data_IF_016390435098
#
_entry.id   IF_016390435098
#
_cell.length_a   1.000
_cell.length_b   1.000
_cell.length_c   1.000
_cell.angle_alpha   90.00
_cell.angle_beta   90.00
_cell.angle_gamma   90.00
#
_symmetry.space_group_name_H-M   'P 1'
#
loop_
_entity.id
_entity.type
_entity.pdbx_description
1 polymer ?
#
# COMPACT_ATOMS: atom_id res chain seq x y z
N UNK A 1 -4.48 -13.84 -18.47
CA UNK A 1 -4.74 -13.15 -17.40
C UNK A 1 -3.25 -13.32 -16.22
N UNK A 2 -3.08 -11.86 -16.18
CA UNK A 2 -0.94 -12.18 -15.42
C UNK A 2 -1.80 -12.76 -14.07
N UNK A 3 -0.41 -13.32 -13.58
CA UNK A 3 -0.50 -13.84 -12.11
C UNK A 3 -0.60 -12.68 -11.47
N UNK A 4 -1.14 -12.90 -10.01
CA UNK A 4 -1.35 -11.69 -9.02
C UNK A 4 -0.38 -11.97 -7.77
N UNK A 5 0.55 -10.25 -7.44
CA UNK A 5 1.38 -10.50 -6.56
C UNK A 5 0.42 -9.19 -5.05
N UNK A 6 -0.19 -9.99 -4.38
CA UNK A 6 -0.94 -9.31 -3.14
C UNK A 6 0.39 -9.21 -1.90
N UNK A 7 0.23 -7.72 -1.93
CA UNK A 7 0.91 -6.81 -0.71
C UNK A 7 0.57 -6.93 0.37
N UNK A 8 -0.08 -7.89 1.53
CA UNK A 8 -1.14 -7.99 2.61
C UNK A 8 0.00 -7.12 4.11
N UNK A 9 -0.63 -6.52 4.76
CA UNK A 9 0.03 -5.40 5.38
C UNK A 9 -0.83 -4.59 6.01
N UNK A 10 -0.21 -3.86 7.30
CA UNK A 10 -0.57 -2.34 7.67
C UNK A 10 -0.83 -1.22 6.98
N UNK A 11 -0.78 0.05 7.41
CA UNK A 11 -0.57 1.20 7.66
C UNK A 11 0.38 0.87 6.56
N UNK A 12 1.68 0.96 6.26
CA UNK A 12 2.82 0.80 5.42
C UNK A 12 3.15 0.08 4.23
N UNK A 13 1.93 -0.79 4.24
CA UNK A 13 1.88 -1.31 3.05
C UNK A 13 0.48 -0.87 2.40
N UNK A 14 -0.68 -0.02 3.48
CA UNK A 14 -1.41 0.85 3.01
C UNK A 14 -0.95 2.07 1.61
N UNK A 15 0.23 2.44 2.42
CA UNK A 15 0.84 3.39 1.92
C UNK A 15 1.51 3.06 0.98
N UNK A 16 2.32 2.16 0.32
CA UNK A 16 3.04 1.72 -0.17
C UNK A 16 2.80 1.98 -1.74
N UNK A 17 1.55 2.58 -1.91
CA UNK A 17 0.97 3.32 -3.45
C UNK A 17 1.62 4.53 -3.25
N UNK A 18 1.79 5.42 -2.53
CA UNK A 18 1.83 6.80 -2.48
C UNK A 18 2.65 7.24 -3.44
N UNK A 19 2.81 8.16 -3.88
CA UNK A 19 4.30 8.83 -4.30
C UNK A 19 5.65 8.70 -3.81
N UNK A 20 6.90 7.58 -4.81
CA UNK A 20 7.44 7.34 -4.00
C UNK A 20 8.30 5.63 -3.07
N UNK A 21 5.93 5.24 -3.43
CA UNK A 21 6.26 4.25 -2.37
C UNK A 21 6.63 3.32 -3.05
N UNK A 22 6.97 1.67 -2.33
CA UNK A 22 7.93 0.63 -2.78
C UNK A 22 6.42 -0.36 -3.56
N UNK A 23 5.46 -0.29 -3.14
CA UNK A 23 3.95 -0.98 -3.78
C UNK A 23 3.61 -0.46 -4.86
N UNK A 24 4.30 1.04 -5.27
CA UNK A 24 4.01 1.82 -6.86
C UNK A 24 4.84 1.11 -7.69
N UNK A 25 6.24 1.25 -7.44
CA UNK A 25 7.71 0.87 -7.59
C UNK A 25 7.68 -0.47 -7.97
N UNK A 26 7.14 -1.84 -7.42
CA UNK A 26 6.98 -3.32 -7.72
C UNK A 26 6.23 -2.98 -8.98
N UNK A 27 5.35 -2.22 -9.08
CA UNK A 27 3.45 -2.48 -10.09
C UNK A 27 4.43 -1.89 -11.41
N UNK A 28 5.14 -0.87 -11.19
CA UNK A 28 6.33 -0.09 -12.34
C UNK A 28 7.38 -1.33 -13.15
N UNK A 29 8.24 -1.83 -12.03
CA UNK A 29 9.43 -2.83 -12.34
C UNK A 29 8.79 -4.04 -13.05
N UNK A 30 7.58 -4.41 -12.18
CA UNK A 30 6.90 -5.92 -13.05
C UNK A 30 5.29 -5.52 -13.99
N UNK A 31 5.59 -4.34 -14.59
CA UNK A 31 4.49 -4.18 -15.59
C UNK A 31 4.21 -4.69 -16.37
N UNK A 32 3.54 -5.09 -17.04
CA UNK A 32 2.69 -5.78 -17.98
C UNK A 32 3.18 -7.72 -17.53
N UNK A 33 4.04 -7.91 -16.71
CA UNK A 33 4.21 -9.29 -16.38
C UNK A 33 3.23 -9.82 -14.64
N UNK A 34 2.88 -9.14 -13.75
CA UNK A 34 1.86 -9.19 -12.53
C UNK A 34 1.17 -8.30 -12.54
N UNK A 35 0.16 -8.47 -11.91
CA UNK A 35 -0.74 -7.12 -11.38
C UNK A 35 -0.53 -7.05 -10.09
N UNK A 36 -0.01 -6.27 -9.19
CA UNK A 36 0.08 -6.08 -7.70
C UNK A 36 -1.22 -5.66 -6.80
N UNK A 37 -1.50 -6.10 -6.68
CA UNK A 37 -2.64 -6.24 -5.78
C UNK A 37 -2.45 -5.10 -4.19
N UNK A 38 -2.78 -4.45 -3.68
CA UNK A 38 -2.98 -3.58 -2.60
C UNK A 38 -4.02 -3.98 -1.45
N UNK A 39 -3.42 -4.63 -0.54
CA UNK A 39 -4.12 -5.69 0.41
C UNK A 39 -3.55 -4.52 2.29
N UNK A 40 -3.01 -4.01 1.61
CA UNK A 40 -2.76 -2.93 3.38
C UNK A 40 -3.88 -1.97 4.24
N UNK A 41 -3.94 -2.52 5.58
CA UNK A 41 -5.17 -1.70 6.43
C UNK A 41 -4.20 -1.26 7.56
N UNK A 42 -4.76 0.32 7.36
CA UNK A 42 -4.15 1.18 8.51
C UNK A 42 -4.92 1.15 10.48
N UNK A 43 -3.60 0.81 10.79
CA UNK A 43 -3.80 0.59 12.50
C UNK A 43 -3.91 -0.70 12.46
N UNK A 44 -3.95 -1.68 11.73
CA UNK A 44 -4.53 -3.10 11.83
C UNK A 44 -2.97 -3.98 12.09
N UNK A 45 -3.00 -4.50 13.27
CA UNK A 45 -2.21 -6.10 13.94
C UNK A 45 -2.50 -7.24 13.27
N UNK A 46 -1.75 -8.42 13.66
CA UNK A 46 -1.96 -9.21 13.06
C UNK A 46 -3.09 -9.88 13.89
N UNK A 47 -3.68 -9.69 14.42
CA UNK A 47 -4.62 -10.79 15.81
C UNK A 47 -6.05 -10.27 14.81
N UNK A 48 -5.98 -8.85 14.22
CA UNK A 48 -7.27 -8.05 13.09
C UNK A 48 -7.13 -9.21 12.03
N UNK A 49 -6.03 -9.08 11.67
CA UNK A 49 -5.60 -9.49 10.14
C UNK A 49 -5.74 -11.02 9.87
N UNK A 50 -6.09 -11.72 11.11
CA UNK A 50 -6.83 -13.37 11.04
C UNK A 50 -8.34 -13.17 10.75
N UNK A 51 -8.84 -12.42 10.82
CA UNK A 51 -10.68 -12.17 10.62
C UNK A 51 -10.60 -12.13 8.76
N UNK A 52 -9.58 -11.25 8.58
CA UNK A 52 -9.67 -11.32 6.85
C UNK A 52 -9.43 -12.10 6.00
N UNK A 53 -8.20 -12.93 6.34
CA UNK A 53 -7.95 -14.33 5.78
C UNK A 53 -8.66 -15.30 4.53
N UNK A 54 -10.00 -15.30 5.02
CA UNK A 54 -10.82 -16.07 4.25
C UNK A 54 -11.29 -15.48 2.89
N UNK A 55 -11.54 -13.78 3.56
CA UNK A 55 -12.15 -13.36 2.43
C UNK A 55 -10.59 -12.78 1.38
N UNK A 56 -9.90 -12.65 1.51
CA UNK A 56 -8.79 -12.19 1.05
C UNK A 56 -7.86 -13.03 -0.04
N UNK A 57 -8.21 -14.46 0.74
CA UNK A 57 -7.57 -15.94 -0.11
C UNK A 57 -8.97 -16.92 0.18
N UNK A 58 -9.25 -16.58 -0.48
CA UNK A 58 -10.24 -17.64 -0.21
C UNK A 58 -9.78 -19.24 -0.77
N UNK A 59 -9.97 -20.15 0.37
CA UNK A 59 -9.43 -21.87 -0.08
C UNK A 59 -10.31 -21.89 -1.66
N UNK A 60 -9.45 -22.71 -2.19
CA UNK A 60 -9.99 -23.41 -3.54
C UNK A 60 -10.39 -22.42 -4.74
N UNK A 61 -9.84 -21.06 -4.49
CA UNK A 61 -9.23 -20.23 -5.69
C UNK A 61 -8.97 -20.59 -6.72
N UNK A 62 -9.77 -20.47 -7.69
CA UNK A 62 -9.37 -21.13 -9.51
C UNK A 62 -7.95 -20.36 -9.88
N UNK A 63 -7.93 -18.89 -9.17
CA UNK A 63 -6.85 -18.04 -9.09
C UNK A 63 -6.14 -17.66 -7.88
N UNK A 64 -5.16 -18.37 -7.38
CA UNK A 64 -4.91 -18.02 -6.09
C UNK A 64 -3.56 -17.37 -6.67
N UNK A 65 -3.13 -16.57 -5.70
CA UNK A 65 -1.85 -14.88 -6.14
C UNK A 65 -0.87 -15.97 -5.99
N UNK A 66 -0.01 -15.54 -7.45
CA UNK A 66 1.40 -16.33 -7.54
C UNK A 66 2.51 -15.96 -6.26
N UNK A 67 2.39 -14.71 -6.05
CA UNK A 67 3.33 -14.42 -4.48
C UNK A 67 2.40 -13.66 -3.51
N UNK A 68 2.82 -13.33 -2.29
CA UNK A 68 2.23 -12.75 -1.10
C UNK A 68 2.88 -12.36 -0.55
N UNK A 69 3.19 -10.86 -0.23
CA UNK A 69 3.94 -10.63 1.39
C UNK A 69 3.39 -9.96 1.99
N UNK A 70 3.42 -10.54 3.21
CA UNK A 70 2.97 -10.51 4.65
C UNK A 70 4.05 -9.85 5.30
N UNK A 71 3.50 -8.00 5.37
CA UNK A 71 4.36 -7.53 6.65
C UNK A 71 3.15 -6.76 7.42
N UNK A 72 3.36 -7.25 8.77
CA UNK A 72 2.52 -7.32 9.96
C UNK A 72 3.89 -6.66 11.35
N UNK A 73 3.21 -6.33 12.31
CA UNK A 73 4.22 -6.30 13.07
C UNK A 73 4.49 -4.94 13.81
N UNK A 74 4.49 -3.97 12.92
CA UNK A 74 4.50 -2.57 13.39
C UNK A 74 3.55 -1.86 14.58
N UNK A 75 2.31 -2.61 14.37
CA UNK A 75 1.18 -2.03 15.38
C UNK A 75 1.01 -2.85 16.72
N UNK A 76 1.23 -4.45 16.23
CA UNK A 76 1.49 -5.39 17.27
C UNK A 76 2.82 -4.70 18.32
N UNK A 77 3.68 -4.57 18.01
CA UNK A 77 4.59 -3.91 18.91
C UNK A 77 4.63 -2.63 19.67
N UNK A 78 2.94 -2.32 19.62
CA UNK A 78 2.18 -1.24 20.68
C UNK A 78 3.09 -1.60 21.78
N UNK A 79 3.30 -0.80 22.85
CA UNK A 79 3.08 -0.55 24.18
C UNK A 79 1.79 -1.06 24.94
N UNK A 80 2.09 -1.88 26.05
CA UNK A 80 0.94 -1.77 26.54
C UNK A 80 0.55 -0.23 27.70
N UNK A 81 1.13 0.46 27.85
CA UNK A 81 1.16 1.61 28.16
C UNK A 81 0.43 2.95 27.30
N UNK A 82 -0.13 4.25 27.29
CA UNK A 82 -0.47 4.83 26.12
C UNK A 82 -1.57 4.28 24.98
N UNK A 83 -1.78 5.09 24.35
CA UNK A 83 -3.04 5.11 23.29
C UNK A 83 -2.68 4.30 22.70
N UNK A 84 -1.36 3.23 22.40
CA UNK A 84 -1.06 2.09 21.84
C UNK A 84 -1.58 1.14 22.21
N UNK A 85 -2.16 0.91 23.43
CA UNK A 85 -2.43 -0.74 24.09
C UNK A 85 -3.59 -1.26 23.49
N UNK A 86 -4.47 -0.60 22.50
CA UNK A 86 -5.36 -1.67 21.75
C UNK A 86 -4.85 -2.02 21.10
N UNK A 87 -3.39 -1.94 19.94
CA UNK A 87 -2.99 -2.58 19.04
C UNK A 87 -2.05 -3.73 19.57
N UNK A 88 -1.86 -3.41 20.88
CA UNK A 88 -0.62 -4.59 21.39
C UNK A 88 -1.13 -5.88 20.92
N UNK A 89 0.01 -6.66 20.67
CA UNK A 89 -0.26 -8.53 20.41
C UNK A 89 0.90 -9.05 21.06
N UNK A 90 0.64 -9.58 21.75
CA UNK A 90 2.27 -10.57 22.65
C UNK A 90 2.90 -11.09 21.86
N UNK A 91 4.41 -11.10 21.72
CA UNK A 91 5.28 -11.63 20.72
C UNK A 91 4.94 -13.15 20.21
N UNK A 92 4.38 -13.97 21.38
CA UNK A 92 4.10 -15.35 21.11
C UNK A 92 3.35 -15.53 20.18
N UNK A 93 1.83 -15.17 20.67
CA UNK A 93 0.74 -15.05 19.68
C UNK A 93 0.98 -13.73 18.19
N UNK A 94 1.84 -12.81 17.79
CA UNK A 94 2.14 -12.13 16.79
C UNK A 94 2.65 -13.62 15.84
N UNK A 95 3.86 -14.39 16.53
CA UNK A 95 4.43 -15.01 15.45
C UNK A 95 3.67 -16.30 15.33
N UNK A 96 2.17 -17.04 16.35
CA UNK A 96 1.41 -17.62 16.39
C UNK A 96 0.38 -17.19 15.20
N UNK A 97 -0.10 -16.10 15.06
CA UNK A 97 -0.51 -15.12 13.87
C UNK A 97 -0.16 -15.25 12.65
N UNK A 98 1.28 -14.59 12.33
CA UNK A 98 2.36 -15.22 10.98
C UNK A 98 1.98 -16.53 10.59
N UNK A 99 2.07 -17.37 11.91
CA UNK A 99 2.11 -19.22 11.05
C UNK A 99 0.61 -19.36 10.63
N UNK A 100 0.00 -18.80 11.53
CA UNK A 100 -1.89 -19.00 10.98
C UNK A 100 -1.92 -18.61 9.35
N UNK A 101 -1.98 -16.92 9.45
CA UNK A 101 -1.92 -16.66 7.99
C UNK A 101 -1.20 -17.41 6.88
N UNK A 102 0.01 -17.84 7.35
CA UNK A 102 0.97 -18.50 6.34
C UNK A 102 0.50 -19.59 5.51
N UNK A 103 -0.01 -20.19 6.81
CA UNK A 103 -0.64 -22.04 7.01
C UNK A 103 -2.06 -22.07 5.49
N UNK A 104 -3.05 -20.92 5.75
CA UNK A 104 -4.25 -20.49 5.32
C UNK A 104 -3.78 -20.56 3.76
N UNK A 105 -2.79 -19.57 3.95
CA UNK A 105 -2.61 -19.25 2.32
C UNK A 105 -2.31 -20.40 1.24
N UNK A 106 -1.20 -21.17 2.35
CA UNK A 106 -0.26 -22.29 1.39
C UNK A 106 -1.03 -23.45 0.98
N UNK A 107 -2.53 -23.53 2.24
CA UNK A 107 -3.62 -24.49 2.15
C UNK A 107 -4.54 -24.25 1.08
N UNK A 108 -4.59 -22.85 0.66
CA UNK A 108 -5.38 -22.33 -0.92
C UNK A 108 -4.34 -22.86 -1.94
N UNK A 109 -3.30 -22.52 -1.67
CA UNK A 109 -2.34 -22.91 -2.62
C UNK A 109 -0.84 -23.00 -2.04
N UNK A 110 -0.13 -24.20 -2.22
CA UNK A 110 1.61 -24.64 -1.78
C UNK A 110 2.19 -24.17 -2.81
N UNK A 111 1.94 -23.43 -4.12
CA UNK A 111 2.87 -22.60 -4.99
C UNK A 111 3.02 -21.51 -4.52
N UNK A 112 2.01 -20.88 -4.15
CA UNK A 112 2.31 -19.21 -3.85
C UNK A 112 3.14 -19.12 -3.18
N UNK A 113 4.24 -18.17 -3.76
CA UNK A 113 5.53 -18.00 -2.87
C UNK A 113 4.73 -16.53 -1.93
N UNK A 114 5.13 -17.34 -0.46
CA UNK A 114 5.07 -16.36 0.75
C UNK A 114 6.52 -15.39 0.93
N UNK A 115 6.58 -14.52 0.99
CA UNK A 115 7.50 -13.57 1.22
C UNK A 115 7.08 -12.95 2.60
N UNK A 116 7.97 -13.27 3.83
CA UNK A 116 7.87 -12.22 5.49
C UNK A 116 8.76 -10.57 5.39
N UNK A 117 7.87 -9.91 5.67
CA UNK A 117 8.82 -8.48 5.97
C UNK A 117 8.97 -8.38 7.42
N UNK A 118 9.96 -8.05 8.06
CA UNK A 118 10.00 -7.84 9.16
C UNK A 118 9.44 -5.89 9.54
N UNK A 119 8.76 -5.39 10.77
CA UNK A 119 8.41 -4.35 10.64
C UNK A 119 9.42 -3.41 11.01
N UNK A 120 9.65 -2.38 10.15
CA UNK A 120 10.85 -1.26 10.12
C UNK A 120 10.80 -0.57 11.12
N UNK A 121 12.34 -0.45 11.54
CA UNK A 121 12.47 0.67 13.11
C UNK A 121 11.68 1.55 13.19
N UNK A 122 11.84 2.28 14.14
CA UNK A 122 11.01 3.28 14.92
C UNK A 122 11.89 4.12 15.04
N UNK A 123 11.65 5.82 14.61
CA UNK A 123 12.20 7.03 15.13
C UNK A 123 10.96 7.18 16.16
N UNK A 124 11.96 7.00 17.59
CA UNK A 124 10.83 7.41 18.78
C UNK A 124 10.54 9.06 18.41
N UNK A 125 11.41 9.94 18.31
CA UNK A 125 11.36 11.22 18.38
C UNK A 125 10.59 11.79 17.41
N UNK A 126 10.68 11.16 16.23
CA UNK A 126 9.90 11.69 15.08
C UNK A 126 8.46 11.19 14.96
N UNK A 127 8.42 10.09 15.85
CA UNK A 127 7.06 9.29 15.90
C UNK A 127 6.37 10.41 17.12
N UNK A 128 7.07 10.69 17.88
CA UNK A 128 6.52 11.85 19.13
C UNK A 128 6.52 13.55 18.44
N UNK A 129 6.55 13.73 18.03
CA UNK A 129 7.06 15.25 16.92
C UNK A 129 5.61 14.94 15.87
N UNK A 130 5.19 13.60 15.29
CA UNK A 130 4.27 13.48 14.75
C UNK A 130 2.12 12.81 15.37
N UNK A 131 2.83 12.67 16.85
CA UNK A 131 2.01 12.70 17.66
C UNK A 131 1.63 13.65 18.18
N UNK A 132 2.43 14.62 18.33
CA UNK A 132 2.21 16.23 18.64
C UNK A 132 1.32 16.67 17.43
N UNK A 133 1.86 16.78 16.32
CA UNK A 133 1.15 17.70 15.28
C UNK A 133 -0.50 17.01 15.19
N UNK A 134 -0.50 16.23 15.83
CA UNK A 134 -1.65 15.40 15.32
C UNK A 134 -3.14 16.00 16.80
N UNK A 135 -2.18 15.90 17.61
CA UNK A 135 -3.18 15.75 18.84
C UNK A 135 -2.83 16.87 20.08
N UNK A 136 -1.61 17.71 19.53
CA UNK A 136 -1.60 19.04 20.57
C UNK A 136 -1.25 18.60 21.83
N UNK A 137 -1.39 19.18 22.71
CA UNK A 137 -1.41 19.22 24.29
C UNK A 137 -2.02 17.94 24.74
N UNK A 138 -2.55 17.32 23.97
CA UNK A 138 -3.83 15.85 23.81
C UNK A 138 -2.50 14.56 23.60
N UNK A 139 -1.43 14.81 22.70
CA UNK A 139 -0.30 13.74 22.83
C UNK A 139 0.22 12.88 23.97
N UNK A 140 0.08 11.81 23.83
CA UNK A 140 0.89 11.36 25.28
C UNK A 140 2.32 11.88 25.22
N UNK A 141 3.16 11.95 26.19
CA UNK A 141 4.61 12.08 26.27
C UNK A 141 5.11 10.74 26.66
N UNK A 142 4.64 9.37 26.96
CA UNK A 142 4.91 8.16 26.70
C UNK A 142 4.97 7.79 25.46
N UNK A 143 6.41 7.23 24.58
CA UNK A 143 6.03 6.61 23.77
C UNK A 143 5.15 5.48 23.50
N UNK A 144 4.56 5.58 22.27
CA UNK A 144 3.53 4.32 21.63
C UNK A 144 4.02 2.88 21.69
N UNK A 145 5.77 2.98 21.07
CA UNK A 145 7.11 1.91 20.71
C UNK A 145 7.39 2.58 20.77
N UNK A 146 8.98 1.33 20.74
CA UNK A 146 10.23 2.01 20.56
C UNK A 146 11.05 0.74 19.57
N UNK A 147 12.27 1.20 19.28
CA UNK A 147 13.30 0.66 18.35
C UNK A 147 13.23 -1.07 19.00
N UNK A 148 13.44 -0.90 20.48
CA UNK A 148 14.03 -2.67 20.99
C UNK A 148 12.68 -3.24 20.70
N UNK A 149 11.47 -2.57 21.12
CA UNK A 149 10.56 -3.63 21.29
C UNK A 149 10.40 -3.59 19.73
N UNK A 150 9.74 -3.50 18.72
CA UNK A 150 9.78 -3.39 17.52
C UNK A 150 10.79 -4.97 16.49
N UNK A 151 12.15 -4.66 17.30
CA UNK A 151 13.19 -5.35 17.12
C UNK A 151 13.03 -7.13 17.55
N UNK A 152 12.30 -7.20 18.35
CA UNK A 152 12.10 -8.34 19.04
C UNK A 152 11.05 -8.80 18.30
N UNK A 153 9.90 -8.21 17.18
CA UNK A 153 9.06 -8.96 16.66
C UNK A 153 9.18 -8.93 15.46
N UNK A 154 10.50 -7.83 14.49
CA UNK A 154 11.20 -8.31 13.88
C UNK A 154 12.39 -10.17 13.83
N UNK A 155 13.03 -10.30 14.88
CA UNK A 155 13.39 -11.12 14.99
C UNK A 155 12.58 -12.41 14.96
N UNK A 156 11.55 -12.35 15.60
CA UNK A 156 10.65 -13.94 15.73
C UNK A 156 9.75 -13.52 14.53
N UNK A 157 9.58 -13.28 13.38
CA UNK A 157 9.32 -12.96 12.25
C UNK A 157 10.19 -13.53 11.12
N UNK A 158 11.92 -13.17 11.55
CA UNK A 158 12.70 -13.80 10.77
C UNK A 158 13.09 -14.82 11.24
N UNK A 159 12.68 -15.74 12.90
CA UNK A 159 13.09 -16.97 13.04
C UNK A 159 12.00 -17.81 12.68
N UNK A 160 10.66 -17.52 12.90
CA UNK A 160 9.23 -18.34 11.57
C UNK A 160 9.84 -18.62 10.45
N UNK A 161 10.50 -17.12 9.55
CA UNK A 161 10.82 -17.49 8.49
C UNK A 161 11.29 -18.75 7.90
N UNK A 162 12.27 -18.84 8.70
CA UNK A 162 13.69 -19.85 8.80
C UNK A 162 13.17 -20.87 9.27
N UNK A 163 12.16 -21.42 10.16
CA UNK A 163 11.49 -22.51 10.37
C UNK A 163 10.63 -23.26 9.22
N UNK A 164 10.26 -22.38 8.27
CA UNK A 164 9.28 -22.95 7.52
C UNK A 164 9.54 -22.32 6.34
N UNK A 165 10.65 -22.25 6.67
CA UNK A 165 12.25 -22.47 4.32
C UNK A 165 11.65 -21.15 3.58
N UNK A 166 11.01 -20.47 4.37
CA UNK A 166 10.55 -19.07 3.48
C UNK A 166 11.44 -17.96 3.19
N UNK A 167 11.40 -17.23 1.98
CA UNK A 167 11.87 -15.80 1.98
C UNK A 167 11.48 -14.86 2.96
N UNK A 168 12.64 -14.03 3.79
CA UNK A 168 12.25 -13.06 4.23
C UNK A 168 12.79 -11.86 4.59
N UNK A 169 12.72 -10.41 4.31
CA UNK A 169 13.36 -8.98 4.04
C UNK A 169 13.28 -8.62 5.75
N UNK A 170 14.53 -8.98 6.47
CA UNK A 170 14.79 -8.07 7.75
C UNK A 170 15.28 -6.71 7.51
N UNK A 171 13.98 -5.48 7.37
CA UNK A 171 13.90 -4.22 7.00
C UNK A 171 14.84 -3.71 8.32
N UNK A 172 14.00 -4.42 9.29
CA UNK A 172 14.55 -3.47 10.90
C UNK A 172 16.29 -3.91 10.82
N UNK A 173 16.76 -4.57 10.46
CA UNK A 173 18.40 -4.40 10.63
C UNK A 173 19.38 -3.68 9.38
N UNK A 174 18.23 -4.20 8.23
CA UNK A 174 19.04 -3.20 6.95
C UNK A 174 18.93 -1.71 6.91
N UNK A 175 17.63 -1.23 7.45
CA UNK A 175 18.04 0.13 7.84
C UNK A 175 18.84 0.76 8.70
N UNK A 176 18.94 -0.01 9.59
CA UNK A 176 19.84 0.46 10.35
C UNK A 176 21.13 0.36 9.93
N UNK A 177 21.62 -0.72 9.03
CA UNK A 177 23.10 -0.12 8.27
C UNK A 177 23.43 1.02 8.14
N UNK A 178 22.51 1.94 7.89
CA UNK A 178 22.79 2.93 7.05
C UNK A 178 22.90 4.17 8.15
N UNK A 179 24.13 4.74 8.29
CA UNK A 179 24.29 6.01 9.55
C UNK A 179 23.04 7.22 8.66
N UNK A 180 22.63 7.88 9.67
CA UNK A 180 21.42 8.68 9.37
C UNK A 180 20.03 8.22 8.58
N UNK A 181 20.16 6.87 8.63
CA UNK A 181 19.08 6.09 8.05
C UNK A 181 17.69 6.43 7.91
N UNK A 182 17.09 7.70 9.17
CA UNK A 182 15.81 8.44 9.57
C UNK A 182 15.86 9.77 8.20
N UNK A 183 16.85 9.94 7.56
CA UNK A 183 16.62 10.82 6.73
C UNK A 183 17.36 10.96 5.68
N UNK A 184 18.07 9.42 4.84
CA UNK A 184 18.80 9.49 3.63
C UNK A 184 17.93 9.28 2.65
N UNK A 185 16.57 8.13 2.79
CA UNK A 185 16.23 7.33 1.47
C UNK A 185 15.53 8.11 0.40
N UNK A 186 15.73 9.34 0.02
CA UNK A 186 14.16 10.06 -0.37
C UNK A 186 15.26 10.31 -2.00
N UNK A 187 16.08 9.73 -3.04
CA UNK A 187 16.49 10.30 -4.02
C UNK A 187 16.28 9.62 -5.29
N UNK A 188 15.48 9.32 -6.59
CA UNK A 188 15.91 8.83 -7.89
C UNK A 188 16.50 9.39 -8.74
N UNK A 189 17.38 8.17 -9.14
CA UNK A 189 18.21 8.72 -10.34
C UNK A 189 17.61 8.52 -11.74
N UNK A 190 17.37 9.33 -12.50
CA UNK A 190 17.44 9.06 -14.32
C UNK A 190 18.51 10.00 -15.25
N UNK A 191 19.28 9.58 -15.83
CA UNK A 191 19.90 10.53 -16.92
C UNK A 191 19.86 10.41 -18.32
N UNK A 192 20.23 11.11 -19.63
CA UNK A 192 19.31 11.61 -20.60
C UNK A 192 20.43 10.95 -21.48
N UNK A 193 19.33 10.40 -22.57
CA UNK A 193 20.17 10.49 -24.15
C UNK A 193 18.74 10.66 -25.06
N UNK A 194 18.40 10.99 -26.33
CA UNK A 194 17.51 11.58 -26.98
C UNK A 194 17.93 11.41 -28.18
N UNK A 195 17.09 11.29 -29.92
CA UNK A 195 17.23 10.91 -31.02
C UNK A 195 16.16 12.12 -31.04
N UNK A 196 16.92 12.61 -32.71
CA UNK A 196 16.48 13.69 -33.09
C UNK A 196 15.21 14.16 -33.81
N UNK A 197 14.31 13.40 -33.96
CA UNK A 197 13.03 13.01 -35.05
C UNK A 197 11.49 12.73 -34.25
N UNK A 198 10.99 13.52 -33.68
CA UNK A 198 9.72 12.88 -33.49
C UNK A 198 8.68 11.50 -34.14
N UNK A 199 8.23 10.59 -33.79
CA UNK A 199 7.69 9.99 -34.77
C UNK A 199 5.98 10.38 -34.28
N UNK A 200 5.44 11.19 -33.47
CA UNK A 200 4.25 11.91 -33.17
C UNK A 200 4.16 12.95 -33.13
N UNK A 201 2.76 13.96 -33.21
CA UNK A 201 2.96 15.49 -33.05
C UNK A 201 1.50 15.45 -32.08
N UNK A 202 1.58 16.42 -31.61
CA UNK A 202 0.50 16.91 -30.62
C UNK A 202 -1.04 16.83 -31.38
N UNK A 203 -1.00 18.05 -32.49
CA UNK A 203 -2.14 18.10 -33.11
C UNK A 203 -2.97 16.90 -33.68
N UNK A 204 -1.97 15.93 -34.23
CA UNK A 204 -2.70 14.19 -34.10
C UNK A 204 -2.85 13.89 -33.13
N UNK A 205 -2.55 13.68 -31.71
CA UNK A 205 -3.09 13.04 -30.69
C UNK A 205 -4.55 14.04 -30.51
N UNK A 206 -4.92 15.17 -30.63
CA UNK A 206 -5.97 15.95 -30.43
C UNK A 206 -6.89 15.23 -31.63
N UNK A 207 -6.61 14.66 -32.88
CA UNK A 207 -7.62 14.20 -33.74
C UNK A 207 -8.13 12.82 -32.39
N UNK A 208 -7.13 12.01 -32.56
CA UNK A 208 -8.02 10.78 -31.35
C UNK A 208 -8.63 11.28 -30.47
N UNK A 209 -8.28 12.22 -29.63
CA UNK A 209 -8.68 12.69 -28.15
C UNK A 209 -10.15 12.95 -28.72
N UNK A 210 -9.95 13.88 -29.44
CA UNK A 210 -12.01 13.96 -30.15
C UNK A 210 -12.63 12.90 -30.48
N UNK A 211 -12.09 11.69 -31.36
CA UNK A 211 -12.69 10.57 -31.34
C UNK A 211 -12.99 9.45 -30.10
N UNK A 212 -12.31 9.84 -29.16
CA UNK A 212 -12.59 9.06 -27.63
C UNK A 212 -13.98 9.86 -27.09
N UNK A 213 -13.37 10.98 -27.64
CA UNK A 213 -14.88 12.07 -26.83
C UNK A 213 -16.14 11.91 -27.12
N UNK A 214 -16.51 11.68 -29.21
CA UNK A 214 -17.11 11.37 -29.85
C UNK A 214 -17.95 10.47 -29.44
N UNK A 215 -17.28 8.82 -28.98
CA UNK A 215 -17.37 7.52 -29.38
C UNK A 215 -18.04 7.35 -27.52
N UNK A 216 -17.39 7.92 -26.59
CA UNK A 216 -17.93 8.01 -25.56
C UNK A 216 -19.11 8.46 -25.15
N UNK A 217 -19.66 9.76 -25.82
CA UNK A 217 -20.82 9.94 -25.94
C UNK A 217 -21.87 9.39 -26.64
N UNK A 218 -21.30 8.31 -27.72
CA UNK A 218 -22.38 8.25 -28.59
C UNK A 218 -22.95 6.49 -27.64
N UNK A 219 -21.71 6.15 -26.72
CA UNK A 219 -21.71 5.05 -25.80
C UNK A 219 -22.69 5.46 -24.71
N UNK A 220 -22.97 6.80 -24.26
CA UNK A 220 -23.26 7.12 -23.14
C UNK A 220 -22.07 7.36 -22.21
N UNK A 221 -20.80 7.22 -21.87
CA UNK A 221 -20.27 6.95 -21.33
C UNK A 221 -19.41 8.20 -20.98
N UNK A 222 -19.08 8.25 -19.25
CA UNK A 222 -18.39 9.18 -18.95
C UNK A 222 -17.11 9.47 -19.60
N UNK A 223 -16.61 10.32 -19.91
CA UNK A 223 -14.81 10.76 -20.91
C UNK A 223 -14.30 11.90 -19.99
N UNK A 224 -13.06 11.61 -20.31
CA UNK A 224 -12.22 12.79 -19.47
C UNK A 224 -11.27 12.96 -21.13
N UNK A 225 -11.04 14.10 -21.09
CA UNK A 225 -10.38 15.01 -22.69
C UNK A 225 -9.06 15.65 -22.35
N UNK A 226 -8.08 14.90 -21.58
CA UNK A 226 -6.92 15.58 -21.08
C UNK A 226 -5.84 15.86 -22.30
N UNK A 227 -6.49 15.51 -23.16
CA UNK A 227 -5.29 16.52 -24.41
C UNK A 227 -5.94 17.93 -24.26
N UNK A 228 -7.43 18.04 -24.25
CA UNK A 228 -7.57 19.10 -23.84
C UNK A 228 -7.23 20.17 -22.46
N UNK A 229 -7.70 19.66 -21.58
CA UNK A 229 -7.87 20.06 -20.47
C UNK A 229 -6.12 20.42 -19.81
N UNK A 230 -5.30 19.90 -20.24
CA UNK A 230 -3.76 20.30 -20.12
C UNK A 230 -3.07 21.46 -20.58
N UNK A 231 -4.31 22.05 -22.23
CA UNK A 231 -3.47 22.91 -22.79
C UNK A 231 -4.16 23.77 -22.11
N UNK A 232 -5.07 23.79 -21.27
CA UNK A 232 -5.88 25.14 -20.48
C UNK A 232 -4.61 25.82 -19.42
N UNK A 233 -3.55 24.84 -19.47
CA UNK A 233 -2.26 25.65 -18.95
C UNK A 233 -1.16 26.34 -19.65
N UNK A 234 -0.83 27.10 -19.62
CA UNK A 234 0.59 27.43 -20.44
C UNK A 234 1.59 26.92 -20.22
N UNK A 235 2.43 26.93 -21.06
CA UNK A 235 3.55 25.59 -21.28
C UNK A 235 3.57 24.41 -20.68
N UNK A 236 2.26 23.64 -20.48
CA UNK A 236 1.89 22.13 -20.05
C UNK A 236 2.65 21.28 -20.40
N UNK A 237 3.25 21.46 -21.96
CA UNK A 237 4.78 20.66 -22.33
C UNK A 237 5.98 20.04 -21.52
N UNK A 238 6.40 21.29 -20.80
CA UNK A 238 7.46 20.85 -19.92
C UNK A 238 6.71 20.92 -18.48
N UNK A 239 5.52 21.44 -18.06
CA UNK A 239 5.26 21.48 -16.70
C UNK A 239 4.50 19.90 -16.25
N UNK A 240 3.83 19.43 -17.43
CA UNK A 240 2.96 18.34 -17.13
C UNK A 240 3.84 16.70 -17.84
N UNK A 241 4.68 17.06 -18.57
CA UNK A 241 5.48 15.61 -19.37
C UNK A 241 6.96 16.11 -18.91
N UNK A 242 7.97 15.25 -18.79
CA UNK A 242 9.07 14.93 -17.87
C UNK A 242 9.63 14.64 -19.30
N UNK A 243 9.28 14.12 -20.38
CA UNK A 243 10.54 13.91 -21.98
C UNK A 243 9.45 14.38 -22.92
N UNK A 244 8.40 14.92 -22.24
CA UNK A 244 7.52 15.24 -23.66
C UNK A 244 6.57 14.37 -24.20
N UNK A 245 6.15 13.03 -23.60
CA UNK A 245 5.16 11.95 -23.36
C UNK A 245 4.86 11.33 -21.96
N UNK A 246 5.73 11.00 -21.55
CA UNK A 246 5.50 10.84 -19.66
C UNK A 246 5.34 11.77 -18.83
N UNK A 247 4.28 11.53 -17.40
CA UNK A 247 3.92 12.62 -16.75
C UNK A 247 4.86 13.14 -16.11
N UNK A 248 4.78 14.30 -15.80
CA UNK A 248 5.33 14.80 -14.63
C UNK A 248 4.71 14.38 -12.91
N UNK A 249 4.94 14.69 -11.93
CA UNK A 249 4.46 14.63 -10.81
C UNK A 249 3.30 15.18 -10.83
N UNK A 250 2.95 16.48 -11.42
CA UNK A 250 2.34 18.12 -11.74
C UNK A 250 1.17 17.14 -12.90
N UNK A 251 1.84 16.47 -14.08
CA UNK A 251 0.91 15.68 -15.23
C UNK A 251 0.16 14.59 -14.16
N UNK A 252 0.75 14.15 -13.61
CA UNK A 252 -0.12 12.79 -12.71
C UNK A 252 -1.24 13.12 -11.58
N UNK A 253 -1.02 14.72 -11.35
CA UNK A 253 -1.74 15.54 -10.22
C UNK A 253 -3.12 15.90 -11.37
N UNK A 254 -2.84 16.30 -12.40
CA UNK A 254 -4.18 17.06 -13.17
C UNK A 254 -4.64 15.31 -13.26
N UNK A 255 -3.99 14.30 -13.26
CA UNK A 255 -4.63 12.69 -14.34
C UNK A 255 -5.46 12.51 -13.07
N UNK A 256 -5.05 12.63 -11.95
CA UNK A 256 -5.57 11.87 -10.68
C UNK A 256 -6.88 13.38 -10.37
N UNK A 257 -6.83 14.27 -10.12
CA UNK A 257 -8.46 15.41 -10.14
C UNK A 257 -9.17 15.28 -11.00
N UNK A 258 -8.84 14.81 -12.20
CA UNK A 258 -9.86 14.77 -13.01
C UNK A 258 -10.68 13.39 -13.15
N UNK A 259 -9.63 11.89 -12.84
CA UNK A 259 -10.22 11.02 -12.69
C UNK A 259 -10.93 10.19 -11.30
N UNK A 260 -10.31 11.07 -10.44
CA UNK A 260 -11.30 11.04 -8.89
C UNK A 260 -12.77 11.46 -8.86
N UNK A 261 -12.82 12.68 -10.38
CA UNK A 261 -14.29 13.11 -10.29
C UNK A 261 -14.99 12.73 -10.80
N UNK A 262 -14.56 11.70 -11.64
CA UNK A 262 -15.35 11.04 -12.66
C UNK A 262 -16.09 9.90 -11.74
N UNK A 263 -15.14 8.88 -10.68
CA UNK A 263 -15.37 7.97 -10.27
C UNK A 263 -16.22 8.71 -8.67
N UNK A 264 -16.17 9.80 -8.32
CA UNK A 264 -16.90 10.33 -6.90
C UNK A 264 -18.40 10.58 -7.20
N UNK A 265 -18.48 11.38 -8.94
CA UNK A 265 -19.66 10.99 -9.93
C UNK A 265 -20.40 9.80 -9.16
N UNK A 266 -19.93 8.92 -9.87
CA UNK A 266 -19.82 7.56 -9.93
C UNK A 266 -20.31 6.58 -7.97
N UNK A 267 -20.20 7.60 -7.40
CA UNK A 267 -20.47 6.89 -5.62
C UNK A 267 -19.23 6.45 -5.19
N UNK A 268 -18.24 6.49 -5.96
CA UNK A 268 -16.92 5.14 -4.89
C UNK A 268 -16.53 5.83 -4.05
N UNK A 269 -16.36 7.09 -3.58
CA UNK A 269 -16.55 7.66 -2.32
C UNK A 269 -17.15 7.24 -1.44
N UNK A 270 -18.18 7.43 -1.42
CA UNK A 270 -19.22 7.12 -0.92
C UNK A 270 -19.33 5.10 -0.64
N UNK A 271 -18.39 4.31 -1.10
CA UNK A 271 -18.00 2.82 -0.92
C UNK A 271 -17.73 2.42 0.62
N UNK A 272 -18.21 1.54 1.12
CA UNK A 272 -18.20 1.29 2.36
C UNK A 272 -16.30 0.65 2.03
N UNK A 273 -15.94 1.00 3.70
CA UNK A 273 -14.03 0.12 3.32
C UNK A 273 -14.78 -1.32 3.63
N UNK A 274 -13.68 -2.31 3.04
CA UNK A 274 -14.13 -3.33 2.52
C UNK A 274 -13.93 -4.57 3.81
N UNK A 275 -13.50 -3.55 5.08
CA UNK A 275 -13.50 -4.04 6.52
C UNK A 275 -13.52 -3.07 7.62
N UNK A 276 -13.71 -3.08 8.52
CA UNK A 276 -14.32 -2.68 9.56
C UNK A 276 -13.18 -0.83 9.88
N UNK A 277 -13.23 -0.20 9.93
CA UNK A 277 -12.51 0.60 10.58
C UNK A 277 -11.73 0.77 11.67
N UNK A 278 -10.28 1.05 11.72
CA UNK A 278 -9.52 0.23 12.86
C UNK A 278 -10.15 1.05 14.60
N UNK A 279 -11.15 2.09 14.67
CA UNK A 279 -11.41 2.80 15.24
C UNK A 279 -12.62 2.18 15.83
N UNK A 280 -13.81 1.35 15.40
CA UNK A 280 -14.65 0.31 15.44
C UNK A 280 -14.29 -1.01 15.71
N UNK A 281 -13.32 -1.69 15.75
CA UNK A 281 -12.70 -2.85 16.64
C UNK A 281 -12.11 -2.67 18.04
N UNK A 282 -13.36 -3.10 18.36
CA UNK A 282 -13.21 -3.27 20.25
C UNK A 282 -11.73 -4.63 19.92
N UNK A 283 -10.87 -4.04 21.48
CA UNK A 283 -9.71 -4.75 21.04
C UNK A 283 -9.76 -6.14 22.03
N UNK A 284 -11.09 -5.86 23.26
CA UNK A 284 -11.32 -7.24 23.60
C UNK A 284 -12.08 -8.31 23.51
N UNK A 285 -13.23 -7.77 22.17
CA UNK A 285 -14.25 -8.09 21.05
C UNK A 285 -13.92 -8.12 19.96
N UNK A 286 -12.53 -8.29 18.91
CA UNK A 286 -12.61 -7.54 18.16
C UNK A 286 -13.49 -8.50 16.62
N UNK A 287 -14.15 -9.83 16.82
CA UNK A 287 -14.85 -10.76 16.23
C UNK A 287 -16.03 -9.89 15.64
N UNK A 288 -16.72 -9.40 17.04
CA UNK A 288 -18.38 -8.37 16.54
C UNK A 288 -17.78 -7.28 15.48
N UNK A 289 -16.93 -6.95 15.51
CA UNK A 289 -17.21 -5.85 14.53
C UNK A 289 -16.90 -6.57 13.16
N UNK A 290 -16.03 -7.51 12.87
CA UNK A 290 -16.26 -8.04 11.48
C UNK A 290 -17.50 -9.07 11.05
N UNK A 291 -18.23 -9.48 12.16
CA UNK A 291 -19.63 -9.79 11.90
C UNK A 291 -20.72 -8.66 11.69
N UNK A 292 -20.49 -7.57 11.80
CA UNK A 292 -21.70 -6.59 11.45
C UNK A 292 -20.59 -6.06 9.90
N UNK A 293 -19.78 -6.07 10.04
CA UNK A 293 -19.23 -5.86 8.64
C UNK A 293 -18.88 -7.16 7.24
N UNK A 294 -20.03 -7.26 7.43
CA UNK A 294 -20.02 -8.71 5.92
C UNK A 294 -20.04 -7.10 4.55
N UNK A 295 -18.93 -7.01 3.81
CA UNK A 295 -19.61 -6.47 2.58
C UNK A 295 -20.90 -7.01 1.76
N UNK A 296 -21.62 -6.15 1.89
CA UNK A 296 -22.84 -6.76 0.82
C UNK A 296 -22.19 -6.79 -0.69
N UNK A 297 -21.78 -8.48 -1.18
CA UNK A 297 -21.25 -8.58 -2.78
C UNK A 297 -22.35 -9.37 -2.73
#
# INVERSE_FOLDING_TARGET
MRPQMVLFGDSITQQSFRSGGWGAALADIYSRKVDVVLRGYSGYNTRWALFMLNQIFPLGSAKPPAAVTIFFGANDAARLEGTGKRQHVPVEEYKENLRKMIQHIKSGSPNTLVVLITPPPIDVEGRRAYARSLYGDKASETPDRTNEATGVYAKECVTLANELGLPSVDLWSKMQETDGWQKKFLRSLYGDKALETPDRTNEATGVYAKQCVTLANELGLPSLNLWSKMQETDGWQKKFLSDGLHLTPEGNAVVFSEVVKIFDEAGFSDLPYDFPPNSEIDAENPEKAFLQHSPAV
#
